data_IF_687503967250
#
_entry.id   IF_687503967250
#
_cell.length_a   1.000
_cell.length_b   1.000
_cell.length_c   1.000
_cell.angle_alpha   90.00
_cell.angle_beta   90.00
_cell.angle_gamma   90.00
#
_symmetry.space_group_name_H-M   'P 1'
#
loop_
_entity.id
_entity.type
_entity.pdbx_description
1 polymer ?
#
# COMPACT_ATOMS: atom_id res chain seq x y z
N UNK A 1 -0.91 14.73 -0.92
CA UNK A 1 -2.39 13.74 -0.57
C UNK A 1 -3.23 14.57 -1.00
N UNK A 2 -4.76 13.92 -1.63
CA UNK A 2 -5.37 14.20 -1.93
C UNK A 2 -6.37 14.81 -1.20
N UNK A 3 -7.11 15.73 -1.37
CA UNK A 3 -8.14 16.36 -0.58
C UNK A 3 -9.36 15.98 -0.35
N UNK A 4 -9.63 15.34 1.21
CA UNK A 4 -10.79 14.30 1.45
C UNK A 4 -11.89 14.94 1.29
N UNK A 5 -12.11 16.25 0.58
CA UNK A 5 -13.24 17.13 0.42
C UNK A 5 -13.72 16.59 -0.70
N UNK A 6 -12.63 16.19 -1.78
CA UNK A 6 -13.15 15.77 -3.50
C UNK A 6 -13.08 14.49 -3.38
N UNK A 7 -12.90 13.39 -2.30
CA UNK A 7 -13.36 11.65 -2.24
C UNK A 7 -14.73 11.96 -1.83
N UNK A 8 -15.49 10.79 -2.08
CA UNK A 8 -17.01 10.62 -2.04
C UNK A 8 -16.76 9.56 -0.73
N UNK A 9 -18.02 10.03 -0.37
CA UNK A 9 -17.93 9.16 1.29
C UNK A 9 -19.05 8.14 1.49
N UNK A 10 -19.23 7.60 2.52
CA UNK A 10 -20.15 6.47 2.35
C UNK A 10 -21.84 7.05 2.54
N UNK A 11 -21.86 8.53 2.72
CA UNK A 11 -22.78 9.27 3.11
C UNK A 11 -23.46 9.76 1.84
N UNK A 12 -21.78 9.82 1.12
CA UNK A 12 -22.32 11.14 -0.40
C UNK A 12 -23.16 9.69 -1.00
N UNK A 13 -22.86 8.10 -0.54
CA UNK A 13 -23.14 7.75 -1.50
C UNK A 13 -24.62 6.87 -1.39
N UNK A 14 -24.73 6.90 0.35
CA UNK A 14 -26.44 6.84 0.64
C UNK A 14 -27.08 8.17 0.06
N UNK A 15 -26.95 9.12 0.13
CA UNK A 15 -27.89 10.27 -0.33
C UNK A 15 -27.77 9.75 -1.92
N UNK A 16 -27.49 9.71 -2.95
CA UNK A 16 -26.58 9.51 -4.38
C UNK A 16 -26.30 10.91 -4.89
N UNK A 17 -24.98 11.51 -4.03
CA UNK A 17 -24.29 12.24 -4.57
C UNK A 17 -23.77 12.17 -5.40
N UNK A 18 -23.66 12.97 -6.84
CA UNK A 18 -22.93 12.28 -8.22
C UNK A 18 -21.77 13.29 -8.29
N UNK A 19 -21.47 14.57 -7.59
CA UNK A 19 -21.06 15.83 -8.28
C UNK A 19 -19.89 15.92 -7.71
N UNK A 20 -19.21 15.47 -6.74
CA UNK A 20 -17.29 15.04 -6.68
C UNK A 20 -16.43 14.46 -7.82
N UNK A 21 -15.27 15.19 -7.59
CA UNK A 21 -14.48 14.89 -8.20
C UNK A 21 -14.32 13.61 -8.03
N UNK A 22 -14.10 12.98 -6.73
CA UNK A 22 -14.01 11.08 -6.40
C UNK A 22 -14.98 10.31 -7.41
N UNK A 23 -16.02 11.10 -7.72
CA UNK A 23 -16.64 9.84 -8.63
C UNK A 23 -16.42 9.45 -9.83
N UNK A 24 -15.17 10.04 -10.79
CA UNK A 24 -14.38 9.86 -11.30
C UNK A 24 -13.89 8.54 -11.06
N UNK A 25 -13.28 7.89 -9.88
CA UNK A 25 -12.76 7.14 -9.25
C UNK A 25 -13.58 6.23 -9.32
N UNK A 26 -14.69 6.46 -8.42
CA UNK A 26 -16.16 5.69 -8.06
C UNK A 26 -16.44 4.83 -9.40
N UNK A 27 -16.86 5.65 -10.25
CA UNK A 27 -17.77 5.19 -11.90
C UNK A 27 -16.68 3.91 -12.64
N UNK A 28 -15.47 4.74 -12.66
CA UNK A 28 -14.06 4.21 -13.46
C UNK A 28 -14.14 2.51 -12.27
N UNK A 29 -14.13 2.66 -11.14
CA UNK A 29 -13.87 1.60 -10.62
C UNK A 29 -14.96 0.73 -11.09
N UNK A 30 -16.33 1.05 -10.79
CA UNK A 30 -17.37 0.35 -11.41
C UNK A 30 -17.88 -0.46 -12.36
N UNK A 31 -16.82 1.00 -13.77
CA UNK A 31 -17.26 -0.03 -15.08
C UNK A 31 -15.75 -1.03 -14.93
N UNK A 32 -14.67 -0.92 -14.91
CA UNK A 32 -13.78 -1.89 -15.29
C UNK A 32 -14.23 -3.20 -14.50
N UNK A 33 -14.68 -3.18 -13.08
CA UNK A 33 -15.48 -3.86 -12.17
C UNK A 33 -16.41 -5.09 -13.41
N UNK A 34 -17.65 -4.52 -14.36
CA UNK A 34 -18.59 -4.83 -15.11
C UNK A 34 -17.27 -5.38 -16.59
N UNK A 35 -16.77 -4.91 -17.10
CA UNK A 35 -15.88 -5.58 -18.23
C UNK A 35 -15.06 -6.56 -17.54
N UNK A 36 -14.38 -6.69 -16.49
CA UNK A 36 -13.90 -7.54 -15.82
C UNK A 36 -15.03 -8.95 -15.28
N UNK A 37 -16.46 -8.67 -15.46
CA UNK A 37 -16.95 -9.95 -14.67
C UNK A 37 -17.33 -10.00 -13.42
N UNK A 38 -16.82 -9.27 -12.57
CA UNK A 38 -17.23 -8.60 -11.17
C UNK A 38 -18.13 -7.99 -10.72
N UNK A 39 -19.45 -8.74 -9.83
CA UNK A 39 -20.73 -8.23 -9.28
C UNK A 39 -20.78 -7.08 -8.79
N UNK A 40 -19.66 -6.64 -7.71
CA UNK A 40 -19.09 -6.05 -6.47
C UNK A 40 -18.01 -5.32 -6.97
N UNK A 41 -17.74 -4.46 -6.23
CA UNK A 41 -16.56 -2.95 -6.37
C UNK A 41 -16.62 -3.00 -4.65
N UNK A 42 -15.14 -2.55 -4.08
CA UNK A 42 -15.31 -2.08 -2.63
C UNK A 42 -14.03 -1.00 -2.67
N UNK A 43 -14.42 0.11 -2.10
CA UNK A 43 -13.47 1.45 -2.54
C UNK A 43 -13.77 2.04 -0.58
N UNK A 44 -12.81 1.50 0.16
CA UNK A 44 -12.47 2.38 1.06
C UNK A 44 -13.30 3.33 2.13
N UNK A 45 -12.99 4.83 1.16
CA UNK A 45 -13.78 5.98 1.30
C UNK A 45 -15.47 6.10 1.23
N UNK A 46 -15.59 5.07 -0.12
CA UNK A 46 -17.33 5.37 -0.02
C UNK A 46 -18.18 3.95 0.84
N UNK A 47 -17.01 2.86 0.87
CA UNK A 47 -17.68 1.39 1.67
C UNK A 47 -17.77 1.72 3.28
N UNK A 48 -16.89 2.27 3.99
CA UNK A 48 -17.14 2.10 5.16
C UNK A 48 -17.48 3.49 5.61
N UNK A 49 -17.93 3.24 6.78
CA UNK A 49 -18.82 4.36 7.26
C UNK A 49 -17.78 4.76 8.27
N UNK A 50 -17.23 5.76 8.41
CA UNK A 50 -16.14 6.50 9.04
C UNK A 50 -16.76 7.00 10.43
N UNK A 51 -17.88 7.32 10.40
CA UNK A 51 -18.63 7.77 11.17
C UNK A 51 -18.75 6.94 12.72
N UNK A 52 -19.38 5.36 12.24
CA UNK A 52 -19.27 4.11 13.21
C UNK A 52 -17.65 3.85 13.54
N UNK A 53 -17.38 4.57 14.84
CA UNK A 53 -16.33 4.61 15.72
C UNK A 53 -15.78 2.74 15.01
N UNK A 54 -16.75 1.75 15.64
CA UNK A 54 -17.06 0.50 15.37
C UNK A 54 -17.00 -0.44 14.16
N UNK A 55 -17.44 0.02 13.31
CA UNK A 55 -17.11 -0.03 12.02
C UNK A 55 -15.65 0.31 10.98
N UNK A 56 -15.11 1.37 11.41
CA UNK A 56 -13.75 1.69 11.31
C UNK A 56 -13.34 0.59 12.27
N UNK A 57 -13.38 0.75 13.37
CA UNK A 57 -12.29 -0.32 14.07
C UNK A 57 -11.84 -1.68 13.59
N UNK A 58 -12.81 -2.05 13.23
CA UNK A 58 -13.31 -3.87 12.26
C UNK A 58 -12.98 -3.24 10.95
N UNK A 59 -13.11 -2.19 10.08
CA UNK A 59 -12.59 -2.41 8.79
C UNK A 59 -11.07 -2.02 8.86
N UNK A 60 -10.15 -1.50 9.78
CA UNK A 60 -9.14 -0.98 9.55
C UNK A 60 -8.35 -2.33 9.83
N UNK A 61 -9.19 -3.09 10.75
CA UNK A 61 -8.05 -4.44 11.51
C UNK A 61 -8.45 -5.64 10.31
N UNK A 62 -9.63 -5.38 9.07
CA UNK A 62 -9.84 -6.35 7.81
C UNK A 62 -9.56 -5.99 7.04
N UNK A 63 -9.11 -4.40 6.36
CA UNK A 63 -9.15 -4.28 5.24
C UNK A 63 -7.54 -4.79 4.51
N UNK A 64 -6.74 -5.57 4.76
CA UNK A 64 -5.81 -6.16 4.48
C UNK A 64 -6.36 -7.55 3.49
N UNK A 65 -7.10 -7.83 4.83
CA UNK A 65 -7.34 -9.71 4.49
C UNK A 65 -8.83 -8.78 3.60
N UNK A 66 -9.20 -8.31 3.33
CA UNK A 66 -9.85 -7.77 1.68
C UNK A 66 -9.05 -7.93 0.47
N UNK A 67 -8.12 -6.91 1.10
CA UNK A 67 -7.07 -7.13 -0.54
C UNK A 67 -6.92 -7.97 -1.01
N UNK A 68 -6.04 -8.89 0.32
CA UNK A 68 -5.37 -10.07 -0.30
C UNK A 68 -6.90 -11.46 -0.73
N UNK A 69 -8.11 -11.29 -0.23
CA UNK A 69 -9.00 -11.64 -0.80
C UNK A 69 -10.02 -11.43 -2.29
N UNK A 70 -9.46 -9.98 -2.74
CA UNK A 70 -9.83 -9.45 -3.62
C UNK A 70 -9.63 -10.38 -5.34
N UNK A 71 -10.31 -10.69 -5.70
CA UNK A 71 -9.82 -11.21 -7.40
C UNK A 71 -9.35 -10.72 -8.20
N UNK A 72 -9.55 -9.10 -8.14
CA UNK A 72 -8.77 -7.89 -8.54
C UNK A 72 -8.70 -6.75 -7.50
N UNK A 73 -7.59 -6.22 -7.78
CA UNK A 73 -7.50 -4.58 -7.16
C UNK A 73 -7.27 -3.69 -8.63
N UNK A 74 -7.95 -2.59 -8.54
CA UNK A 74 -7.67 -1.45 -9.27
C UNK A 74 -7.36 -0.04 -9.08
N UNK A 75 -5.86 0.28 -9.27
CA UNK A 75 -5.05 1.30 -8.61
C UNK A 75 -5.39 2.13 -9.28
N UNK A 76 -6.12 3.22 -9.15
CA UNK A 76 -6.26 4.61 -10.28
C UNK A 76 -5.71 5.70 -9.34
N UNK A 77 -4.67 6.44 -10.56
CA UNK A 77 -3.31 6.88 -10.30
C UNK A 77 -3.81 8.58 -11.18
N UNK A 78 -4.31 9.30 -10.38
CA UNK A 78 -4.82 10.60 -10.90
C UNK A 78 -4.12 11.15 -11.08
N UNK A 79 -2.88 11.36 -10.62
CA UNK A 79 -1.80 12.47 -10.82
C UNK A 79 -0.18 11.87 -12.07
N UNK A 80 -1.01 10.59 -12.34
CA UNK A 80 -0.43 9.86 -13.93
C UNK A 80 -1.48 10.49 -15.27
N UNK A 81 -0.54 11.37 -15.85
CA UNK A 81 -1.16 11.63 -17.16
C UNK A 81 -1.45 10.10 -18.20
N UNK A 82 -2.10 10.78 -19.52
CA UNK A 82 -2.34 9.55 -20.42
C UNK A 82 -0.99 9.68 -21.54
N UNK A 83 -0.47 9.02 -21.92
CA UNK A 83 0.49 8.74 -23.24
C UNK A 83 1.83 9.04 -22.75
N UNK A 84 2.37 9.08 -21.40
CA UNK A 84 3.57 9.61 -20.97
C UNK A 84 4.05 8.32 -21.07
N UNK A 85 5.70 8.13 -21.48
CA UNK A 85 6.45 6.74 -21.38
C UNK A 85 6.83 6.61 -19.99
N UNK A 86 6.26 5.37 -19.33
CA UNK A 86 6.34 5.21 -17.78
C UNK A 86 7.26 4.57 -17.61
N UNK A 87 8.44 4.25 -18.48
CA UNK A 87 9.76 3.61 -18.33
C UNK A 87 10.98 4.46 -17.82
N UNK A 88 10.86 5.47 -18.19
CA UNK A 88 11.10 6.89 -17.71
C UNK A 88 11.71 6.60 -15.66
N UNK A 89 13.01 6.96 -16.00
CA UNK A 89 13.43 7.09 -14.17
C UNK A 89 12.61 8.04 -13.56
N UNK A 90 12.24 9.13 -14.36
CA UNK A 90 11.65 10.45 -13.52
C UNK A 90 10.19 10.36 -14.36
N UNK A 91 9.49 9.27 -14.91
CA UNK A 91 8.05 9.38 -15.04
C UNK A 91 6.94 9.83 -14.15
N UNK A 92 5.71 10.19 -14.63
CA UNK A 92 4.94 10.75 -13.70
C UNK A 92 4.34 9.39 -13.04
N UNK A 93 4.59 7.97 -13.57
CA UNK A 93 4.08 6.83 -12.50
C UNK A 93 5.39 6.56 -11.53
N UNK A 94 6.90 7.19 -11.70
CA UNK A 94 7.96 6.86 -10.60
C UNK A 94 7.36 7.59 -9.75
N UNK A 95 7.29 8.87 -10.13
CA UNK A 95 6.83 10.37 -9.31
C UNK A 95 5.80 10.29 -8.04
N UNK A 96 4.66 9.22 -8.77
CA UNK A 96 3.58 9.20 -8.35
C UNK A 96 3.21 9.64 -6.83
N UNK A 97 2.50 10.17 -6.38
CA UNK A 97 2.26 10.15 -4.45
C UNK A 97 1.40 9.16 -4.29
N UNK A 98 1.06 8.20 -5.00
CA UNK A 98 0.44 6.72 -4.82
C UNK A 98 1.63 6.22 -3.51
N UNK A 99 2.55 5.73 -4.30
CA UNK A 99 3.90 5.34 -3.88
C UNK A 99 4.55 5.46 -2.08
N UNK A 100 3.86 6.47 -2.28
CA UNK A 100 4.57 7.77 -1.03
C UNK A 100 3.10 8.06 0.06
N UNK A 101 2.23 6.97 -0.35
CA UNK A 101 0.82 7.14 0.60
C UNK A 101 1.44 5.69 2.09
N UNK A 102 0.90 6.21 2.86
CA UNK A 102 1.04 5.11 3.87
C UNK A 102 -0.06 3.72 3.66
N UNK A 103 -1.06 4.18 3.24
CA UNK A 103 -2.23 2.90 3.23
C UNK A 103 -1.89 2.17 1.62
N UNK A 104 -0.90 2.54 1.22
CA UNK A 104 -1.41 2.21 -0.44
C UNK A 104 -0.02 0.73 -0.48
N UNK A 105 0.78 0.76 0.75
CA UNK A 105 1.70 -0.64 1.08
C UNK A 105 0.82 -1.65 1.06
N UNK A 106 -0.24 -2.09 1.83
CA UNK A 106 -0.73 -2.88 2.17
C UNK A 106 -1.22 -3.18 0.98
N UNK A 107 -1.95 -2.39 0.05
CA UNK A 107 -2.82 -2.18 -1.48
C UNK A 107 -2.07 -2.96 -1.98
N UNK A 108 -0.52 -2.58 -2.02
CA UNK A 108 0.67 -3.31 -3.18
C UNK A 108 0.87 -4.60 -2.64
N UNK A 109 0.97 -4.84 -1.77
CA UNK A 109 1.37 -5.88 -0.86
C UNK A 109 0.26 -7.24 -0.70
N UNK A 110 -0.73 -6.78 -0.40
CA UNK A 110 -1.81 -7.67 -0.10
C UNK A 110 -2.24 -8.57 -1.38
N UNK A 111 -2.56 -7.65 -2.66
CA UNK A 111 -3.47 -8.68 -3.61
C UNK A 111 -2.66 -9.30 -4.30
N UNK A 112 -2.99 -10.22 -4.65
CA UNK A 112 -2.92 -11.00 -5.53
C UNK A 112 -2.72 -10.34 -7.04
N UNK A 113 -3.88 -9.78 -7.79
CA UNK A 113 -3.60 -9.25 -8.79
C UNK A 113 -4.24 -7.83 -8.83
N UNK A 114 -2.90 -7.03 -9.72
CA UNK A 114 -3.27 -5.26 -9.63
C UNK A 114 -3.67 -5.02 -10.61
N UNK A 115 -3.86 -4.28 -11.18
CA UNK A 115 -4.19 -3.00 -12.50
C UNK A 115 -3.99 -1.72 -12.28
N UNK A 116 -2.69 -1.60 -12.86
CA UNK A 116 -2.54 0.37 -12.47
C UNK A 116 -3.06 0.96 -13.80
N UNK A 117 -4.22 1.97 -13.12
CA UNK A 117 -4.93 2.54 -14.08
C UNK A 117 -4.31 4.33 -14.57
N UNK A 118 -4.53 4.95 -15.42
CA UNK A 118 -3.88 6.38 -15.04
C UNK A 118 -5.06 7.34 -14.92
N UNK A 119 -4.82 8.87 -15.11
CA UNK A 119 -6.31 9.84 -14.67
C UNK A 119 -7.52 9.45 -15.56
N UNK A 120 -7.27 8.94 -16.85
CA UNK A 120 -8.45 8.47 -17.85
C UNK A 120 -8.97 7.12 -17.89
N UNK A 121 -8.03 6.38 -16.49
CA UNK A 121 -8.74 4.90 -16.92
C UNK A 121 -8.32 4.39 -17.52
N UNK A 122 -7.17 4.56 -18.52
CA UNK A 122 -6.00 3.65 -19.41
C UNK A 122 -5.46 2.62 -18.23
N UNK A 123 -5.70 1.55 -18.83
CA UNK A 123 -4.53 0.87 -18.19
C UNK A 123 -3.12 1.10 -18.47
N UNK A 124 -2.02 1.27 -17.49
CA UNK A 124 -1.15 1.67 -17.73
C UNK A 124 0.07 0.02 -17.97
N UNK A 125 -0.59 -0.67 -16.55
CA UNK A 125 -0.17 -2.30 -16.29
C UNK A 125 -0.03 -3.18 -15.53
N UNK A 126 -0.34 -4.13 -15.17
CA UNK A 126 -0.19 -5.26 -13.99
C UNK A 126 0.87 -5.00 -13.43
N UNK A 127 0.74 -5.57 -12.11
CA UNK A 127 1.56 -5.48 -11.42
C UNK A 127 2.75 -6.41 -11.02
N UNK A 128 2.72 -7.77 -12.11
CA UNK A 128 3.52 -8.31 -13.05
C UNK A 128 4.64 -7.36 -13.78
N UNK A 129 4.22 -7.15 -14.64
CA UNK A 129 4.56 -5.93 -15.69
C UNK A 129 5.45 -5.09 -15.47
N UNK A 130 5.01 -4.48 -14.46
CA UNK A 130 5.69 -3.01 -13.85
C UNK A 130 6.40 -3.38 -12.51
N UNK A 131 6.98 -4.95 -12.61
CA UNK A 131 7.60 -5.52 -11.13
C UNK A 131 8.96 -4.48 -10.85
N UNK A 132 9.54 -4.80 -12.11
CA UNK A 132 10.59 -3.84 -11.95
C UNK A 132 11.08 -2.37 -11.58
N UNK A 133 10.15 -1.55 -12.24
CA UNK A 133 9.58 0.08 -11.78
C UNK A 133 9.40 -0.27 -10.43
N UNK A 134 8.27 -0.78 -9.89
CA UNK A 134 7.86 -0.87 -8.66
C UNK A 134 8.89 -1.10 -7.72
N UNK A 135 9.73 -2.41 -7.78
CA UNK A 135 11.25 -2.50 -7.22
C UNK A 135 12.07 -1.35 -6.80
N UNK A 136 12.24 -0.67 -8.26
CA UNK A 136 13.00 0.15 -8.04
C UNK A 136 12.21 2.02 -7.28
N UNK A 137 11.20 1.95 -7.48
CA UNK A 137 10.55 2.75 -6.72
C UNK A 137 10.56 3.06 -5.03
N UNK A 138 9.95 1.12 -4.90
CA UNK A 138 9.55 1.04 -3.31
C UNK A 138 10.84 0.44 -2.45
N UNK A 139 11.78 -0.20 -3.06
CA UNK A 139 12.64 -1.12 -2.54
C UNK A 139 12.03 -2.19 -1.86
N UNK A 140 10.87 -2.62 -2.67
CA UNK A 140 10.43 -4.16 -2.34
C UNK A 140 11.36 -4.67 -3.20
N UNK A 141 11.76 -5.94 -2.84
CA UNK A 141 11.85 -6.89 -4.01
C UNK A 141 11.25 -7.57 -4.62
N UNK A 142 11.36 -8.15 -5.71
CA UNK A 142 10.22 -8.82 -6.90
C UNK A 142 9.68 -9.71 -6.24
N UNK A 143 10.49 -10.77 -5.77
CA UNK A 143 10.09 -12.09 -5.18
C UNK A 143 8.93 -11.93 -4.52
N UNK A 144 8.68 -10.74 -3.62
CA UNK A 144 7.45 -10.01 -2.82
C UNK A 144 6.61 -9.72 -3.63
N UNK A 145 6.83 -8.87 -4.55
CA UNK A 145 5.80 -8.38 -5.34
C UNK A 145 5.00 -9.50 -5.84
N UNK A 146 5.81 -9.93 -6.12
CA UNK A 146 5.32 -11.24 -7.27
C UNK A 146 4.65 -12.21 -6.53
N UNK A 147 4.26 -12.66 -5.64
CA UNK A 147 3.83 -13.43 -4.39
C UNK A 147 4.89 -14.68 -4.58
N UNK A 148 5.88 -14.72 -5.18
CA UNK A 148 6.31 -15.92 -5.16
C UNK A 148 7.27 -16.28 -4.11
N UNK A 149 7.53 -15.54 -2.65
CA UNK A 149 7.59 -15.46 -1.44
C UNK A 149 6.77 -15.31 -0.43
N UNK A 150 6.09 -15.31 0.19
CA UNK A 150 5.53 -14.09 1.44
C UNK A 150 6.53 -13.62 2.05
N UNK A 151 5.91 -12.11 1.70
CA UNK A 151 6.28 -10.95 2.16
C UNK A 151 6.87 -11.01 3.95
N UNK A 152 5.71 -12.07 4.56
CA UNK A 152 6.13 -12.22 5.63
C UNK A 152 7.67 -12.62 6.16
N UNK A 153 8.36 -13.04 5.20
CA UNK A 153 10.03 -14.14 5.53
C UNK A 153 10.71 -12.95 5.35
N UNK A 154 10.47 -11.79 5.05
CA UNK A 154 11.58 -10.72 5.24
C UNK A 154 11.32 -10.32 6.30
N UNK A 155 12.48 -10.03 6.75
CA UNK A 155 12.47 -9.22 8.49
C UNK A 155 12.02 -7.89 8.74
N UNK A 156 11.73 -8.20 10.03
CA UNK A 156 11.03 -6.94 10.92
C UNK A 156 11.53 -5.52 9.80
N UNK A 157 12.95 -5.57 10.42
CA UNK A 157 13.70 -4.32 9.73
C UNK A 157 13.24 -3.63 7.76
N UNK A 158 13.24 -5.22 7.37
CA UNK A 158 13.36 -4.89 5.76
C UNK A 158 11.78 -4.83 5.92
N UNK A 159 10.54 -5.11 6.68
CA UNK A 159 8.84 -4.49 6.32
C UNK A 159 8.91 -2.81 6.54
N UNK A 160 9.52 -2.62 7.94
CA UNK A 160 9.56 -1.28 8.10
C UNK A 160 10.18 -0.48 7.23
N UNK A 161 11.48 -0.69 6.30
CA UNK A 161 11.98 0.15 5.80
C UNK A 161 10.90 0.43 4.03
N UNK A 162 10.05 -0.40 4.20
CA UNK A 162 9.32 -0.76 2.97
C UNK A 162 8.06 0.42 3.42
N UNK A 163 8.03 1.14 4.56
CA UNK A 163 7.17 2.05 5.18
C UNK A 163 8.51 3.37 5.36
N UNK A 164 9.04 3.30 5.34
CA UNK A 164 9.90 4.38 5.89
C UNK A 164 10.18 5.90 4.82
N UNK A 165 9.46 5.57 3.47
CA UNK A 165 9.42 7.18 2.55
C UNK A 165 7.89 7.27 2.94
N UNK A 166 6.92 6.65 3.23
CA UNK A 166 5.60 6.67 3.41
C UNK A 166 5.09 7.66 3.93
N UNK A 167 3.70 8.49 4.09
CA UNK A 167 3.47 9.57 4.74
C UNK A 167 2.02 9.07 5.09
N UNK A 168 1.00 9.82 5.96
CA UNK A 168 0.15 9.47 6.20
C UNK A 168 -0.47 11.00 6.65
N UNK A 169 -1.86 11.27 6.83
CA UNK A 169 -2.52 12.23 7.04
C UNK A 169 -2.75 12.90 8.67
N UNK A 170 -2.87 11.68 9.10
CA UNK A 170 -2.70 11.43 10.82
C UNK A 170 -1.37 11.01 11.03
N UNK A 171 -1.00 11.26 12.06
CA UNK A 171 0.26 10.64 12.55
C UNK A 171 -0.05 9.53 12.98
N UNK A 172 -0.76 8.82 13.45
CA UNK A 172 -1.55 7.81 14.27
C UNK A 172 -1.83 6.61 13.13
N UNK A 173 -1.98 7.38 12.11
CA UNK A 173 -2.51 6.58 10.87
C UNK A 173 -1.13 5.71 10.65
N UNK A 174 0.45 6.07 10.14
CA UNK A 174 1.33 5.68 10.23
C UNK A 174 1.55 4.09 10.87
N UNK A 175 1.05 3.78 12.02
CA UNK A 175 1.04 2.76 12.62
C UNK A 175 -0.08 1.63 11.83
N UNK A 176 -1.62 2.39 11.64
CA UNK A 176 -2.57 1.43 11.83
C UNK A 176 -2.45 1.09 9.99
N UNK A 177 -1.63 1.94 9.05
CA UNK A 177 -1.41 1.28 7.93
C UNK A 177 -0.41 0.01 7.53
N UNK A 178 0.16 -0.23 8.40
CA UNK A 178 1.01 -1.12 8.46
C UNK A 178 0.50 -2.63 9.20
N UNK A 179 -0.74 -2.45 10.06
CA UNK A 179 -1.48 -3.75 11.23
C UNK A 179 -1.43 -5.43 10.02
N UNK A 180 -1.98 -5.15 8.84
CA UNK A 180 -1.67 -6.02 7.98
C UNK A 180 -0.23 -6.35 7.27
N UNK A 181 0.63 -5.82 7.40
CA UNK A 181 1.85 -6.06 7.03
C UNK A 181 2.47 -7.06 8.06
N UNK A 182 2.21 -6.37 9.18
CA UNK A 182 2.80 -7.25 10.55
C UNK A 182 2.00 -8.23 11.04
N UNK A 183 0.59 -8.41 10.67
CA UNK A 183 -0.57 -9.67 11.41
C UNK A 183 -0.41 -8.95 12.22
N UNK A 184 -0.69 -7.96 13.11
CA UNK A 184 -1.15 -7.74 14.47
C UNK A 184 -2.59 -6.83 14.06
N UNK A 185 -3.15 -6.49 15.44
CA UNK A 185 -4.95 -6.12 15.64
C UNK A 185 -4.40 -5.55 16.58
N UNK A 186 -5.45 -4.28 16.55
CA UNK A 186 -4.92 -3.09 18.20
C UNK A 186 -6.41 -2.56 17.72
N UNK A 187 -6.62 -1.77 18.75
CA UNK A 187 -7.92 -0.62 18.66
C UNK A 187 -7.46 0.56 18.00
N UNK A 188 -7.93 1.38 17.63
CA UNK A 188 -8.24 2.37 16.88
C UNK A 188 -8.06 3.54 17.61
N UNK A 189 -7.10 4.06 18.53
CA UNK A 189 -7.21 4.80 19.33
C UNK A 189 -7.00 6.55 18.59
N UNK A 190 -7.79 6.95 18.09
CA UNK A 190 -7.56 8.42 17.26
C UNK A 190 -7.53 9.83 18.06
N UNK A 191 -6.35 10.44 18.20
CA UNK A 191 -5.18 11.03 18.73
C UNK A 191 -4.49 10.90 19.54
N UNK A 192 -4.36 9.67 19.70
CA UNK A 192 -2.83 9.17 20.39
C UNK A 192 -1.46 9.00 19.79
N UNK A 193 -1.23 9.44 18.42
CA UNK A 193 0.05 10.55 17.53
C UNK A 193 1.02 9.21 17.40
N UNK A 194 2.29 9.46 18.23
CA UNK A 194 3.39 8.45 18.33
C UNK A 194 3.09 7.15 19.11
N UNK A 195 2.46 7.34 20.03
CA UNK A 195 1.42 6.15 21.15
C UNK A 195 0.93 5.16 20.44
N UNK A 196 0.39 4.95 18.91
CA UNK A 196 0.01 4.03 18.10
C UNK A 196 0.85 3.37 17.50
N UNK A 197 2.67 4.10 17.10
CA UNK A 197 3.60 3.40 16.69
C UNK A 197 4.20 2.63 17.87
N UNK A 198 4.13 2.87 19.01
CA UNK A 198 4.63 2.53 20.10
C UNK A 198 3.87 0.75 20.08
N UNK A 199 2.68 0.97 20.17
CA UNK A 199 1.84 0.03 20.59
C UNK A 199 2.10 -1.05 19.03
N UNK A 200 1.88 -0.66 18.13
CA UNK A 200 2.67 -1.17 17.06
C UNK A 200 3.71 -2.43 17.71
N UNK A 201 4.90 -1.41 17.81
CA UNK A 201 6.24 -2.38 17.87
C UNK A 201 6.07 -3.50 19.21
N UNK A 202 5.20 -2.36 19.89
CA UNK A 202 5.10 -3.83 21.23
C UNK A 202 4.37 -4.88 21.00
N UNK A 203 3.27 -5.25 20.22
CA UNK A 203 2.60 -5.82 19.39
C UNK A 203 3.28 -6.27 18.44
N UNK A 204 4.40 -6.13 18.05
CA UNK A 204 5.24 -7.06 17.42
C UNK A 204 6.17 -8.02 17.32
N UNK A 205 6.51 -7.70 18.93
CA UNK A 205 7.78 -7.76 20.05
C UNK A 205 7.19 -8.93 20.45
N UNK A 206 5.52 -9.00 21.15
CA UNK A 206 5.30 -10.21 21.71
C UNK A 206 4.74 -11.17 20.51
N UNK A 207 5.25 -11.19 19.29
CA UNK A 207 4.51 -12.06 18.17
C UNK A 207 6.11 -12.93 17.73
N UNK A 208 7.20 -12.26 17.68
CA UNK A 208 8.63 -12.50 17.08
C UNK A 208 9.96 -12.33 18.02
N UNK A 209 10.83 -13.37 17.53
CA UNK A 209 12.14 -13.23 18.04
C UNK A 209 13.01 -12.42 16.82
N UNK A 210 12.42 -12.09 15.88
CA UNK A 210 13.22 -11.47 14.99
C UNK A 210 13.45 -9.56 15.40
N UNK A 211 15.24 -9.83 16.11
CA UNK A 211 15.77 -8.40 16.66
C UNK A 211 15.71 -7.41 16.08
N UNK A 212 15.85 -7.94 14.59
CA UNK A 212 15.64 -6.52 13.30
C UNK A 212 14.72 -5.48 14.00
N UNK A 213 13.72 -5.75 14.73
CA UNK A 213 13.02 -4.49 15.35
C UNK A 213 13.56 -3.86 15.91
N UNK A 214 14.79 -3.77 16.35
CA UNK A 214 15.67 -3.18 17.18
C UNK A 214 16.90 -2.61 16.00
N UNK A 215 16.85 -2.76 14.89
CA UNK A 215 18.09 -2.54 14.36
C UNK A 215 17.95 -1.13 13.39
N UNK A 216 17.07 -0.29 14.16
CA UNK A 216 17.05 1.31 13.66
C UNK A 216 18.29 2.33 13.34
N UNK A 217 19.17 2.56 12.63
CA UNK A 217 20.20 3.48 12.61
C UNK A 217 21.59 2.58 12.41
N UNK A 218 21.34 1.30 12.02
CA UNK A 218 22.47 0.44 11.77
C UNK A 218 22.93 0.56 10.28
N UNK A 219 24.37 0.95 10.06
CA UNK A 219 24.67 1.36 8.90
C UNK A 219 25.38 0.03 8.40
N UNK A 220 24.93 -0.36 7.91
CA UNK A 220 25.40 -1.81 7.12
C UNK A 220 26.50 -1.59 6.34
N UNK A 221 27.87 -1.76 6.98
CA UNK A 221 28.91 -1.77 6.00
C UNK A 221 29.11 -2.97 5.32
N UNK A 222 29.33 -2.66 3.89
CA UNK A 222 29.27 -3.39 2.69
C UNK A 222 30.33 -4.39 3.06
N UNK A 223 29.85 -6.01 3.03
CA UNK A 223 30.96 -7.09 2.92
C UNK A 223 31.22 -6.71 1.51
N UNK A 224 32.78 -6.01 1.68
CA UNK A 224 33.55 -6.86 0.01
C UNK A 224 33.67 -7.95 0.57
N UNK A 225 33.31 -9.14 -0.37
CA UNK A 225 34.14 -10.57 -1.16
C UNK A 225 35.13 -10.07 -1.57
N UNK A 226 35.95 -10.22 -0.71
CA UNK A 226 37.45 -10.50 -1.34
C UNK A 226 37.95 -11.86 -2.25
N UNK A 227 37.49 -11.93 -3.55
CA UNK A 227 37.79 -13.05 -4.23
C UNK A 227 39.61 -12.85 -4.37
N UNK A 228 39.49 -13.87 -2.88
CA UNK A 228 40.89 -14.82 -3.40
C UNK A 228 41.20 -15.62 -4.44
N UNK A 229 42.58 -14.15 -5.37
CA UNK A 229 42.90 -14.98 -6.11
C UNK A 229 44.41 -15.30 -5.66
N UNK A 230 44.31 -16.85 -5.56
CA UNK A 230 45.70 -17.24 -5.65
C UNK A 230 46.62 -17.60 -6.40
N UNK A 231 48.11 -16.73 -6.14
CA UNK A 231 48.94 -17.51 -7.35
C UNK A 231 49.09 -18.27 -7.62
N UNK A 232 49.24 -18.45 -9.01
CA UNK A 232 50.16 -19.51 -9.74
C UNK A 232 51.34 -19.09 -9.51
N UNK A 233 52.18 -20.29 -8.64
CA UNK A 233 53.73 -20.39 -8.46
C UNK A 233 53.60 -22.20 -8.73
#
# INVERSE_FOLDING_TARGET
MGNDEEEVSFKDMTRGTTNKVGMTKVKGCCRQAKKDNLKYAWIDTCCIDKESSKELDEAINSMFQWYRRAAMCYTYMSDVPHEQDIWESTSSFSTSSWFTRGWTLQELLAPGEIHFFDETWSLIGTKEELASEIEDITGIPRRFLLGWVDFHQASVAQRMSWASKRKTKREEDIAYCLLGIFNVTMPMIYGERHEAFKRLQLKIMEQTTDDSILAWGVKVQGMEFESQTGPRG
#
